data_IF_595948715758
#
_entry.id   IF_595948715758
#
_cell.length_a   1.000
_cell.length_b   1.000
_cell.length_c   1.000
_cell.angle_alpha   90.00
_cell.angle_beta   90.00
_cell.angle_gamma   90.00
#
_symmetry.space_group_name_H-M   'P 1'
#
loop_
_entity.id
_entity.type
_entity.pdbx_description
1 polymer ?
#
# COMPACT_ATOMS: atom_id res chain seq x y z
N UNK A 1 -50.87 15.78 1.62
CA UNK A 1 -50.12 13.99 2.69
C UNK A 1 -49.42 14.90 4.10
N UNK A 2 -49.81 14.09 4.87
CA UNK A 2 -49.28 15.20 6.47
C UNK A 2 -48.15 14.24 6.36
N UNK A 3 -46.92 14.91 6.47
CA UNK A 3 -45.72 14.10 6.83
C UNK A 3 -45.83 14.26 8.45
N UNK A 4 -45.80 13.50 8.93
CA UNK A 4 -45.70 13.44 10.81
C UNK A 4 -43.97 13.65 10.99
N UNK A 5 -44.31 14.36 11.60
CA UNK A 5 -42.81 15.12 12.22
C UNK A 5 -42.00 13.82 12.62
N UNK A 6 -43.08 12.87 13.43
CA UNK A 6 -41.88 11.61 13.85
C UNK A 6 -41.18 10.69 12.47
N UNK A 7 -41.94 10.94 11.63
CA UNK A 7 -41.42 10.58 10.17
C UNK A 7 -40.06 11.18 9.75
N UNK A 8 -40.04 12.42 9.81
CA UNK A 8 -39.31 13.17 9.15
C UNK A 8 -38.23 13.20 10.40
N UNK A 9 -38.23 12.75 12.01
CA UNK A 9 -37.07 12.71 12.72
C UNK A 9 -36.70 11.14 12.36
N UNK A 10 -37.27 10.20 11.99
CA UNK A 10 -36.65 8.89 12.17
C UNK A 10 -35.99 9.09 10.21
N UNK A 11 -36.35 9.65 9.58
CA UNK A 11 -35.81 9.90 7.93
C UNK A 11 -34.13 10.55 8.63
N UNK A 12 -34.41 11.72 8.97
CA UNK A 12 -32.86 12.58 9.57
C UNK A 12 -32.11 11.94 10.12
N UNK A 13 -32.05 11.10 11.12
CA UNK A 13 -31.50 10.09 12.18
C UNK A 13 -30.82 8.98 11.08
N UNK A 14 -31.63 8.54 10.15
CA UNK A 14 -31.18 7.51 8.83
C UNK A 14 -30.48 8.47 8.14
N UNK A 15 -29.90 9.18 7.75
CA UNK A 15 -29.04 10.05 7.11
C UNK A 15 -28.21 10.30 8.14
N UNK A 16 -28.08 10.84 9.13
CA UNK A 16 -27.20 11.33 10.08
C UNK A 16 -26.30 9.71 10.54
N UNK A 17 -26.63 9.15 10.59
CA UNK A 17 -26.44 7.67 11.12
C UNK A 17 -25.66 6.90 9.82
N UNK A 18 -26.41 6.81 8.89
CA UNK A 18 -25.28 5.99 7.67
C UNK A 18 -23.98 7.02 7.19
N UNK A 19 -24.20 8.36 7.15
CA UNK A 19 -23.02 8.86 7.00
C UNK A 19 -21.79 9.13 7.80
N UNK A 20 -22.02 8.97 9.26
CA UNK A 20 -21.29 8.44 10.01
C UNK A 20 -20.44 7.81 9.69
N UNK A 21 -21.36 6.07 9.64
CA UNK A 21 -21.06 5.07 9.18
C UNK A 21 -20.34 4.46 8.07
N UNK A 22 -20.36 6.07 7.01
CA UNK A 22 -19.77 6.40 5.82
C UNK A 22 -18.21 6.37 6.01
N UNK A 23 -18.32 7.45 6.69
CA UNK A 23 -17.09 7.95 7.68
C UNK A 23 -15.36 7.25 7.76
N UNK A 24 -16.13 6.41 8.81
CA UNK A 24 -15.82 5.26 9.54
C UNK A 24 -14.69 4.33 8.29
N UNK A 25 -15.17 4.21 7.13
CA UNK A 25 -14.03 3.34 5.89
C UNK A 25 -13.41 4.23 5.24
N UNK A 26 -13.49 5.37 5.37
CA UNK A 26 -12.37 6.28 4.48
C UNK A 26 -10.99 6.25 5.31
N UNK A 27 -10.02 6.22 4.41
CA UNK A 27 -8.55 6.27 4.73
C UNK A 27 -8.25 7.22 3.91
N UNK A 28 -7.09 8.17 4.81
CA UNK A 28 -6.50 9.28 3.85
C UNK A 28 -4.81 9.02 4.16
N UNK A 29 -4.56 8.73 2.62
CA UNK A 29 -2.78 8.76 2.99
C UNK A 29 -2.50 9.84 1.35
N UNK A 30 -1.21 10.68 1.95
CA UNK A 30 -0.86 11.13 0.95
C UNK A 30 -1.85 12.29 0.87
N UNK A 31 -3.00 12.96 1.17
CA UNK A 31 -3.51 13.74 0.46
C UNK A 31 -5.09 12.95 -0.45
N UNK A 32 -4.91 11.69 -0.82
CA UNK A 32 -5.83 10.82 -1.37
C UNK A 32 -6.61 10.51 -0.17
N UNK A 33 -7.96 10.30 -0.75
CA UNK A 33 -8.66 8.98 0.16
C UNK A 33 -8.86 7.91 -0.93
N UNK A 34 -8.84 6.95 0.10
CA UNK A 34 -9.20 5.21 -0.49
C UNK A 34 -10.22 4.93 0.57
N UNK A 35 -10.85 4.53 -0.26
CA UNK A 35 -12.21 3.25 0.22
C UNK A 35 -11.47 1.91 0.92
N UNK A 36 -12.97 1.96 1.69
CA UNK A 36 -12.65 0.20 2.19
C UNK A 36 -11.84 -0.74 1.16
N UNK A 37 -11.11 -1.31 1.19
CA UNK A 37 -10.64 -2.63 0.41
C UNK A 37 -9.65 -2.06 -0.41
N UNK A 38 -9.77 -0.58 -0.79
CA UNK A 38 -8.87 -0.13 -2.04
C UNK A 38 -7.04 -0.22 -1.37
N UNK A 39 -6.39 -0.77 -3.01
CA UNK A 39 -5.07 -0.78 -2.80
C UNK A 39 -3.93 0.58 -3.78
N UNK A 40 -3.15 0.89 -3.39
CA UNK A 40 -2.65 1.89 -3.94
C UNK A 40 -1.15 1.12 -3.82
N UNK A 41 -0.61 1.37 -5.26
CA UNK A 41 0.65 1.00 -5.31
C UNK A 41 1.22 2.19 -5.70
N UNK A 42 2.57 2.72 -4.51
CA UNK A 42 3.45 3.33 -4.78
C UNK A 42 4.93 2.61 -5.28
N UNK A 43 5.56 3.30 -5.14
CA UNK A 43 7.13 2.40 -5.97
C UNK A 43 7.68 1.99 -4.54
N UNK A 44 7.27 3.12 -3.32
CA UNK A 44 8.03 2.92 -2.18
C UNK A 44 7.22 1.47 -1.19
N UNK A 45 5.85 1.32 -1.51
CA UNK A 45 5.02 0.81 -0.36
C UNK A 45 3.60 0.10 -1.23
N UNK A 46 3.42 -0.82 -1.47
CA UNK A 46 1.80 -1.39 -1.39
C UNK A 46 0.90 -0.88 -0.19
N UNK A 47 -0.12 -0.48 0.10
CA UNK A 47 -0.73 0.09 1.09
C UNK A 47 -2.28 -0.37 0.82
N UNK A 48 -3.13 -0.83 1.59
CA UNK A 48 -4.67 -1.07 1.06
C UNK A 48 -5.03 -0.37 2.52
N UNK A 49 -6.42 0.35 2.31
CA UNK A 49 -7.60 0.26 3.22
C UNK A 49 -8.25 -0.53 4.10
N UNK A 50 -8.22 -1.06 5.08
CA UNK A 50 -8.87 -2.02 5.96
C UNK A 50 -9.70 -1.16 6.88
N UNK A 51 -10.77 -1.64 7.41
CA UNK A 51 -11.97 -1.65 8.35
C UNK A 51 -11.44 -0.01 9.08
N UNK A 52 -12.43 0.84 9.78
CA UNK A 52 -11.82 1.46 11.01
C UNK A 52 -11.34 2.89 9.96
N UNK A 53 -11.04 2.72 8.59
CA UNK A 53 -9.94 4.13 8.13
C UNK A 53 -8.74 3.72 8.71
N UNK A 54 -8.36 1.80 9.08
CA UNK A 54 -6.84 1.65 8.87
C UNK A 54 -6.42 1.56 7.43
N UNK A 55 -4.74 2.10 7.63
CA UNK A 55 -4.05 1.98 6.19
C UNK A 55 -2.75 0.69 6.77
N UNK A 56 -2.84 0.11 6.05
CA UNK A 56 -2.08 -1.47 5.94
C UNK A 56 -0.92 -1.14 4.97
N UNK A 57 0.01 -1.82 5.51
CA UNK A 57 1.20 -1.76 4.87
C UNK A 57 1.54 -3.45 4.50
N UNK A 58 1.06 -3.44 2.92
CA UNK A 58 0.96 -5.19 2.59
C UNK A 58 2.28 -5.33 2.24
N UNK A 59 2.89 -4.49 1.05
CA UNK A 59 4.21 -4.74 1.13
C UNK A 59 5.13 -3.40 0.89
N UNK A 60 6.69 -3.47 0.57
CA UNK A 60 7.55 -2.69 1.11
C UNK A 60 8.65 -3.37 0.21
N UNK A 61 9.27 -2.16 -0.99
CA UNK A 61 10.47 -2.51 -1.41
C UNK A 61 11.05 -3.50 -1.19
N UNK A 62 11.97 -4.46 -1.82
CA UNK A 62 12.25 -5.76 -1.13
C UNK A 62 13.77 -4.79 -0.46
N UNK A 63 14.68 -5.48 0.32
CA UNK A 63 15.88 -5.36 0.83
C UNK A 63 16.50 -6.09 0.23
N UNK A 64 17.42 -5.67 -0.87
CA UNK A 64 18.14 -6.52 -1.51
C UNK A 64 19.47 -6.47 -1.05
N UNK A 65 20.32 -7.65 -0.85
CA UNK A 65 21.81 -7.76 -0.60
C UNK A 65 22.69 -8.76 -1.70
N UNK A 66 23.99 -8.54 -1.75
CA UNK A 66 24.62 -8.96 -3.16
C UNK A 66 25.02 -10.36 -2.00
N UNK A 67 25.08 -11.80 -2.75
CA UNK A 67 24.84 -12.84 -2.05
C UNK A 67 26.67 -12.87 -2.24
N UNK A 68 27.12 -12.95 -0.73
CA UNK A 68 28.52 -13.38 -1.16
C UNK A 68 29.01 -14.99 -1.81
N UNK A 69 30.20 -14.54 -2.33
CA UNK A 69 31.23 -14.13 -2.78
C UNK A 69 31.20 -12.56 -3.65
N UNK A 70 29.87 -12.22 -4.38
CA UNK A 70 29.80 -11.18 -5.10
C UNK A 70 29.90 -9.70 -4.14
N UNK A 71 30.26 -8.67 -4.80
CA UNK A 71 30.17 -7.22 -3.80
C UNK A 71 29.28 -6.61 -4.94
N UNK A 72 28.97 -5.43 -4.17
CA UNK A 72 27.97 -4.61 -4.92
C UNK A 72 29.01 -3.72 -5.47
N UNK A 73 28.41 -3.56 -7.35
CA UNK A 73 29.18 -2.75 -8.43
C UNK A 73 28.78 -1.48 -8.31
N UNK A 74 27.91 -1.42 -7.83
CA UNK A 74 26.42 -0.15 -7.51
C UNK A 74 25.31 -0.16 -6.71
N UNK A 75 24.95 0.87 -7.02
CA UNK A 75 23.24 1.11 -6.52
C UNK A 75 22.31 1.70 -7.95
N UNK A 76 21.01 1.01 -7.95
CA UNK A 76 20.36 1.38 -9.18
C UNK A 76 19.39 2.22 -8.43
N UNK A 77 19.12 3.50 -8.33
CA UNK A 77 17.89 4.28 -7.55
C UNK A 77 16.75 4.17 -8.04
N UNK A 78 16.19 4.68 -6.60
CA UNK A 78 14.82 4.62 -7.11
C UNK A 78 14.16 5.14 -8.19
N UNK A 79 13.42 4.59 -9.23
CA UNK A 79 13.03 4.87 -10.86
C UNK A 79 11.43 5.14 -10.73
N UNK A 80 10.86 6.08 -10.61
CA UNK A 80 8.92 6.35 -10.27
C UNK A 80 8.85 6.17 -11.56
N UNK A 81 9.50 6.36 -12.46
CA UNK A 81 8.96 5.66 -14.26
C UNK A 81 8.95 4.61 -14.61
N UNK A 82 9.31 3.49 -13.50
CA UNK A 82 8.94 1.91 -13.53
C UNK A 82 7.67 1.81 -13.04
N UNK A 83 7.04 0.42 -12.82
CA UNK A 83 6.18 0.35 -12.20
C UNK A 83 6.90 -0.88 -10.70
N UNK A 84 6.10 -0.87 -9.94
CA UNK A 84 6.30 -1.91 -8.75
C UNK A 84 6.25 -3.16 -9.51
N UNK A 85 7.42 -4.07 -8.65
CA UNK A 85 8.42 -3.99 -8.21
C UNK A 85 9.73 -2.96 -9.07
N UNK A 86 9.93 -2.66 -9.82
CA UNK A 86 11.44 -2.75 -10.90
C UNK A 86 11.81 -1.10 -10.41
N UNK A 87 10.55 -0.54 -10.02
CA UNK A 87 11.06 1.11 -9.62
C UNK A 87 12.04 1.20 -8.36
N UNK A 88 11.62 0.13 -7.54
CA UNK A 88 12.94 -0.37 -6.43
C UNK A 88 14.22 0.09 -6.61
N UNK A 89 14.42 0.48 -5.70
CA UNK A 89 16.04 0.74 -5.47
C UNK A 89 16.92 -0.58 -5.03
N UNK A 90 17.98 -0.85 -4.78
CA UNK A 90 19.08 -1.63 -4.71
C UNK A 90 20.37 -2.35 -5.06
N UNK A 91 21.12 -2.49 -5.05
CA UNK A 91 22.22 -2.62 -5.22
C UNK A 91 22.71 -3.40 -6.59
N UNK A 92 23.66 -3.32 -7.09
CA UNK A 92 23.94 -3.78 -8.45
C UNK A 92 25.19 -5.16 -8.07
N UNK A 93 24.51 -6.27 -8.10
CA UNK A 93 25.66 -7.28 -7.93
C UNK A 93 25.87 -7.56 -9.28
N UNK A 94 27.70 -7.95 -9.07
CA UNK A 94 28.43 -8.79 -10.22
C UNK A 94 27.98 -10.59 -10.31
N UNK A 95 27.19 -10.71 -11.40
CA UNK A 95 26.56 -11.73 -11.75
C UNK A 95 25.35 -11.63 -11.83
N UNK A 96 24.73 -10.60 -11.29
CA UNK A 96 23.08 -10.53 -10.81
C UNK A 96 22.48 -11.07 -9.72
N UNK A 97 22.95 -11.85 -9.05
CA UNK A 97 22.38 -12.62 -7.89
C UNK A 97 22.24 -12.09 -6.52
N UNK A 98 21.06 -11.59 -6.18
CA UNK A 98 20.84 -10.93 -5.38
C UNK A 98 20.01 -11.85 -4.34
N UNK A 99 19.85 -11.97 -3.03
CA UNK A 99 19.18 -12.00 -1.68
C UNK A 99 18.19 -11.07 -1.65
N UNK A 100 16.40 -11.22 -1.46
CA UNK A 100 15.49 -10.06 -0.80
C UNK A 100 15.05 -11.00 0.37
N UNK A 101 14.57 -10.12 1.55
CA UNK A 101 13.95 -10.51 2.72
C UNK A 101 12.42 -9.99 2.09
N UNK A 102 11.49 -10.81 2.23
CA UNK A 102 10.28 -10.67 2.17
C UNK A 102 10.08 -10.60 4.02
N UNK A 103 8.83 -10.14 4.57
CA UNK A 103 8.00 -10.51 5.55
C UNK A 103 8.16 -12.45 5.75
N UNK A 104 8.21 -12.97 4.98
CA UNK A 104 7.63 -14.59 4.85
C UNK A 104 9.20 -15.36 4.71
N UNK A 105 10.73 -14.50 4.77
CA UNK A 105 11.54 -15.55 4.10
C UNK A 105 12.61 -14.76 3.62
N UNK A 106 13.71 -15.34 3.58
CA UNK A 106 14.93 -15.03 2.66
C UNK A 106 14.64 -15.63 1.22
N UNK A 107 14.18 -15.48 0.05
CA UNK A 107 14.46 -15.65 -1.63
C UNK A 107 16.26 -15.36 -1.93
N UNK A 108 17.05 -16.27 -2.50
CA UNK A 108 17.97 -15.94 -3.70
C UNK A 108 17.56 -15.80 -4.92
N UNK A 109 17.25 -14.91 -5.67
CA UNK A 109 16.97 -14.76 -7.00
C UNK A 109 18.24 -14.39 -7.70
N UNK A 110 18.77 -14.78 -8.86
CA UNK A 110 19.07 -14.52 -10.01
C UNK A 110 18.57 -13.74 -11.13
N UNK A 111 18.86 -12.34 -10.84
CA UNK A 111 18.44 -11.73 -12.04
C UNK A 111 19.20 -11.47 -13.63
N UNK A 112 17.85 -11.48 -14.37
CA UNK A 112 18.35 -12.20 -15.14
C UNK A 112 18.58 -10.95 -16.92
#
# INVERSE_FOLDING_TARGET
MKFNRIQFIFLVGLLITSSVSGLRNICKYKGRQMTLGQKMINCYVIISCEKNGVIKIQDSCPKYSCVRPTKPLGYKVFDASEPYPRCCGGPICEGQIISHKISKGTYIVTAE
#
